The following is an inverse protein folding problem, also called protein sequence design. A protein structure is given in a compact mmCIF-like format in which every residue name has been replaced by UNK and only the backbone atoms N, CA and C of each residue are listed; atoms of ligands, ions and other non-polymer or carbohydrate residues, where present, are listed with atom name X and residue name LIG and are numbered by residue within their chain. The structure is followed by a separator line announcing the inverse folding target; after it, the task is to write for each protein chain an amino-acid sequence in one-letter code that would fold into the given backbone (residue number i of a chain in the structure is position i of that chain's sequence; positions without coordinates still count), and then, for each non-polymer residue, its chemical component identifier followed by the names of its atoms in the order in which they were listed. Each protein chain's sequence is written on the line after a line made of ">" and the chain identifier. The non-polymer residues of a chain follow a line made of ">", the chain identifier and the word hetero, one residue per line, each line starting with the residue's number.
data_IF_198586257343
#
_entry.id   IF_198586257343
#
_cell.length_a   1.000
_cell.length_b   1.000
_cell.length_c   1.000
_cell.angle_alpha   90.00
_cell.angle_beta   90.00
_cell.angle_gamma   90.00
#
_symmetry.space_group_name_H-M   'P 1'
#
loop_
_entity.id
_entity.type
_entity.pdbx_description
1 polymer ?
#
# COMPACT_ATOMS: atom_id res chain seq x y z
N UNK A 1 -9.68 7.43 10.03
CA UNK A 1 -8.91 8.09 9.22
C UNK A 1 -8.72 7.70 7.81
N UNK A 2 -9.56 8.75 6.89
CA UNK A 2 -9.96 8.72 5.52
C UNK A 2 -8.82 9.16 4.61
N UNK A 3 -8.29 8.73 3.88
CA UNK A 3 -6.82 8.76 3.13
C UNK A 3 -7.63 9.13 1.58
N UNK A 4 -7.15 10.41 0.73
CA UNK A 4 -7.48 10.01 -0.22
C UNK A 4 -6.54 9.10 -1.14
N UNK A 5 -6.79 7.96 -2.26
CA UNK A 5 -6.12 7.30 -2.87
C UNK A 5 -6.32 7.12 -4.53
N UNK A 6 -5.14 7.16 -4.89
CA UNK A 6 -5.45 7.58 -6.64
C UNK A 6 -4.39 6.53 -6.68
N UNK A 7 -4.26 6.10 -8.37
CA UNK A 7 -3.74 4.85 -9.14
C UNK A 7 -2.02 5.37 -8.74
N UNK A 8 -1.17 4.67 -8.71
CA UNK A 8 0.40 4.55 -8.20
C UNK A 8 0.45 5.24 -10.12
N UNK A 9 1.76 4.34 -9.80
CA UNK A 9 2.69 4.90 -10.85
C UNK A 9 3.53 3.14 -11.77
N UNK A 10 3.57 2.10 -11.17
CA UNK A 10 3.82 0.90 -11.35
C UNK A 10 5.62 1.16 -11.70
N UNK A 11 6.20 2.32 -11.31
CA UNK A 11 7.40 2.23 -11.72
C UNK A 11 8.51 1.21 -10.81
N UNK A 12 8.25 0.82 -9.54
CA UNK A 12 8.57 -0.29 -9.08
C UNK A 12 7.89 -0.41 -7.72
N UNK A 13 8.32 -1.97 -7.64
CA UNK A 13 8.15 -2.20 -6.60
C UNK A 13 8.41 -1.91 -4.99
N UNK A 14 7.49 -1.89 -4.12
CA UNK A 14 7.51 -1.42 -3.00
C UNK A 14 6.84 0.28 -2.23
N UNK A 15 7.13 0.23 -1.04
CA UNK A 15 7.36 2.15 -0.49
C UNK A 15 8.11 2.93 -1.46
N UNK A 16 7.47 4.00 -1.78
CA UNK A 16 7.75 5.24 -2.89
C UNK A 16 7.31 6.31 -2.07
N UNK A 17 8.18 7.62 -1.40
CA UNK A 17 8.11 8.12 -0.64
C UNK A 17 7.56 9.15 -1.52
N UNK A 18 6.86 9.99 -2.15
CA UNK A 18 6.03 11.17 -3.14
C UNK A 18 5.93 12.58 -2.02
N UNK A 19 5.95 13.91 -2.48
CA UNK A 19 5.87 14.93 -2.31
C UNK A 19 4.42 15.25 -1.44
N UNK A 20 3.74 14.48 -2.08
CA UNK A 20 2.27 14.63 -1.07
C UNK A 20 1.64 13.39 -0.49
N UNK A 21 2.58 12.43 -0.18
CA UNK A 21 2.36 11.18 0.57
C UNK A 21 3.36 9.88 -0.09
N UNK A 22 2.81 8.53 -0.28
CA UNK A 22 3.44 7.37 -0.35
C UNK A 22 2.87 6.87 -1.28
N UNK A 23 3.20 5.80 -2.38
CA UNK A 23 3.25 5.46 -2.96
C UNK A 23 3.48 3.92 -3.08
N UNK A 24 2.50 3.24 -2.76
CA UNK A 24 2.78 1.03 -2.36
C UNK A 24 2.66 0.37 -4.15
N UNK A 25 3.48 -0.12 -4.49
CA UNK A 25 3.34 -0.72 -5.89
C UNK A 25 3.77 -2.45 -5.19
N UNK A 26 3.08 -3.79 -5.68
CA UNK A 26 3.22 -4.81 -4.42
C UNK A 26 1.76 -5.73 -5.78
N UNK A 27 2.74 -6.87 -6.12
CA UNK A 27 1.94 -8.09 -6.88
C UNK A 27 0.62 -8.21 -6.22
N UNK A 28 -0.09 -8.34 -7.02
CA UNK A 28 -1.58 -8.66 -6.77
C UNK A 28 -2.76 -8.49 -8.20
N UNK A 29 -3.08 -9.33 -8.38
CA UNK A 29 -3.94 -9.99 -9.51
C UNK A 29 -5.20 -9.61 -9.30
N UNK A 30 -5.73 -8.63 -10.85
CA UNK A 30 -6.82 -7.87 -10.87
C UNK A 30 -8.00 -8.57 -9.91
N UNK A 31 -8.43 -9.89 -10.07
CA UNK A 31 -9.43 -10.55 -9.16
C UNK A 31 -9.07 -10.78 -7.53
N UNK A 32 -7.78 -9.85 -7.08
CA UNK A 32 -7.77 -10.33 -5.53
C UNK A 32 -8.21 -8.84 -4.65
N UNK A 33 -8.25 -9.09 -3.71
CA UNK A 33 -9.01 -8.17 -2.69
C UNK A 33 -7.85 -7.73 -2.04
N UNK A 34 -7.29 -6.87 -2.40
CA UNK A 34 -6.40 -5.92 -1.76
C UNK A 34 -6.32 -4.69 -0.75
N UNK A 35 -4.82 -4.38 -0.20
CA UNK A 35 -5.06 -3.26 0.78
C UNK A 35 -4.21 -3.32 1.38
N UNK A 36 -3.36 -2.10 1.77
CA UNK A 36 -2.10 -1.77 2.75
C UNK A 36 -2.61 -1.42 4.28
N UNK A 37 -2.24 -2.01 4.98
CA UNK A 37 -2.50 -2.30 6.55
C UNK A 37 -1.23 -1.52 7.31
N UNK A 38 -1.90 -0.20 7.37
CA UNK A 38 -0.78 0.44 8.32
C UNK A 38 -1.14 0.58 9.65
N UNK A 39 0.27 0.29 10.66
CA UNK A 39 0.26 0.23 11.90
C UNK A 39 0.99 1.26 12.62
N UNK A 40 0.50 1.39 14.30
CA UNK A 40 1.05 2.80 14.89
C UNK A 40 2.75 1.86 15.48
N UNK A 41 2.96 2.85 16.50
CA UNK A 41 4.20 2.53 17.22
C UNK A 41 3.90 1.43 18.26
N UNK A 42 2.35 1.02 18.63
CA UNK A 42 2.51 -0.32 19.43
C UNK A 42 2.11 -1.38 18.39
N UNK A 43 2.11 -1.19 16.99
CA UNK A 43 1.62 -2.69 16.21
C UNK A 43 0.29 -2.44 16.33
N UNK A 44 -0.42 -1.96 16.56
CA UNK A 44 -1.98 -1.81 15.92
C UNK A 44 -2.26 -1.25 14.98
N UNK A 45 -3.39 -2.12 14.50
CA UNK A 45 -3.74 -1.48 13.36
C UNK A 45 -4.23 -0.42 13.50
N UNK A 46 -3.51 0.73 12.98
CA UNK A 46 -4.10 2.22 12.56
C UNK A 46 -4.96 3.02 11.66
N UNK A 47 -4.96 1.81 10.41
CA UNK A 47 -5.86 1.91 9.33
C UNK A 47 -5.61 0.91 8.52
N UNK A 48 -6.89 0.69 7.36
CA UNK A 48 -6.71 -0.05 6.78
C UNK A 48 -6.72 0.81 5.04
N UNK A 49 -6.45 0.86 4.12
CA UNK A 49 -6.10 1.19 3.19
C UNK A 49 -6.60 0.41 1.57
N UNK A 50 -7.60 0.41 1.27
CA UNK A 50 -8.18 -0.34 0.50
C UNK A 50 -7.38 -0.34 -0.87
N UNK A 51 -7.08 -1.13 -1.78
CA UNK A 51 -5.98 -0.91 -3.52
C UNK A 51 -7.16 -1.63 -4.30
N UNK A 52 -7.96 -0.58 -4.80
CA UNK A 52 -8.64 -0.86 -5.75
C UNK A 52 -8.41 -1.68 -7.16
N UNK A 53 -8.83 -2.58 -7.43
CA UNK A 53 -8.84 -3.46 -9.03
C UNK A 53 -8.49 -2.43 -9.96
N UNK A 54 -9.05 -1.52 -10.00
CA UNK A 54 -9.02 -0.37 -10.98
C UNK A 54 -7.29 0.05 -11.25
N UNK A 55 -6.72 0.25 -10.21
CA UNK A 55 -5.34 0.37 -10.05
C UNK A 55 -4.41 -1.12 -10.44
N UNK A 56 -4.50 -1.34 -10.85
CA UNK A 56 -3.75 -3.26 -11.28
C UNK A 56 -3.75 -2.91 -12.84
N UNK A 57 -2.35 -3.26 -13.36
CA UNK A 57 -1.77 -3.46 -14.40
C UNK A 57 -1.17 -4.95 -14.42
N UNK A 58 -1.84 -5.69 -14.88
CA UNK A 58 -1.23 -7.21 -15.02
C UNK A 58 -1.52 -7.78 -14.02
N UNK A 59 -0.35 -8.32 -13.16
CA UNK A 59 -0.51 -8.95 -11.92
C UNK A 59 0.06 -7.84 -11.12
N UNK A 60 0.25 -6.46 -11.22
CA UNK A 60 0.92 -5.15 -10.22
C UNK A 60 -0.74 -4.20 -10.03
N UNK A 61 -0.34 -4.02 -8.66
CA UNK A 61 -1.39 -3.37 -7.76
C UNK A 61 -0.25 -2.63 -7.58
N UNK A 62 -0.72 -0.60 -7.88
CA UNK A 62 -0.68 0.47 -7.30
C UNK A 62 -1.01 1.34 -6.95
N UNK A 63 -1.14 1.88 -5.71
CA UNK A 63 -1.76 3.17 -5.48
C UNK A 63 -1.33 4.12 -4.39
N UNK A 64 -1.98 5.69 -4.71
CA UNK A 64 -1.00 6.77 -3.88
C UNK A 64 -2.18 7.24 -2.68
N UNK A 65 -1.30 6.92 -1.87
CA UNK A 65 -1.89 7.45 -0.75
C UNK A 65 -1.74 8.68 -0.31
N UNK A 66 -2.56 9.81 -0.48
CA UNK A 66 -2.27 11.23 -0.74
C UNK A 66 -2.48 11.48 1.02
N UNK A 67 -1.11 12.59 1.70
CA UNK A 67 -1.17 12.50 2.82
C UNK A 67 -1.11 12.05 3.94
N UNK A 68 -0.21 10.79 3.45
CA UNK A 68 0.46 10.02 4.19
C UNK A 68 1.68 10.09 4.19
N UNK A 69 3.00 10.21 5.26
CA UNK A 69 4.05 10.51 5.60
C UNK A 69 4.52 9.07 5.56
N UNK A 70 5.89 8.82 4.86
CA UNK A 70 7.09 7.43 5.37
C UNK A 70 7.32 7.75 6.16
N UNK A 71 8.04 8.94 7.09
CA UNK A 71 8.66 8.57 8.41
C UNK A 71 8.25 7.63 9.08
N UNK A 72 9.05 6.69 9.30
CA UNK A 72 8.60 5.68 10.42
C UNK A 72 7.44 4.65 10.13
N UNK A 73 6.82 4.74 8.82
CA UNK A 73 6.00 3.83 8.81
C UNK A 73 5.68 2.33 8.89
N UNK A 74 5.12 1.84 9.14
CA UNK A 74 5.06 0.40 10.00
C UNK A 74 3.78 0.40 9.05
N UNK A 75 3.89 -0.97 8.19
CA UNK A 75 2.29 -1.29 7.11
C UNK A 75 2.73 -2.83 6.84
N UNK A 76 1.98 -3.24 6.54
CA UNK A 76 2.08 -4.90 6.05
C UNK A 76 0.93 -4.28 4.48
N UNK A 77 0.88 -5.60 3.34
CA UNK A 77 -0.31 -5.73 2.71
C UNK A 77 -0.89 -6.69 3.11
N UNK A 78 -2.35 -6.96 2.98
CA UNK A 78 -2.99 -7.95 2.88
C UNK A 78 -3.84 -8.21 0.84
N UNK A 79 -3.83 -9.48 1.09
CA UNK A 79 -4.18 -10.37 -0.16
C UNK A 79 -4.86 -11.17 0.47
N UNK A 80 -5.99 -11.15 -0.29
CA UNK A 80 -7.23 -11.76 0.01
C UNK A 80 -7.44 -12.13 1.75
N UNK A 81 -7.47 -11.50 2.24
CA UNK A 81 -7.60 -11.46 3.66
C UNK A 81 -6.31 -12.12 4.77
N UNK A 82 -4.81 -12.32 4.02
CA UNK A 82 -3.78 -12.77 4.82
C UNK A 82 -2.78 -11.64 4.32
N UNK A 83 -2.14 -11.45 5.95
CA UNK A 83 -1.01 -10.70 5.91
C UNK A 83 0.30 -10.80 5.14
N UNK A 84 0.46 -9.75 4.21
CA UNK A 84 1.88 -10.13 3.36
C UNK A 84 2.57 -9.28 3.34
N UNK A 85 3.77 -9.67 4.24
CA UNK A 85 4.85 -7.99 4.58
C UNK A 85 5.69 -7.53 3.31
N UNK A 86 6.32 -6.43 2.67
CA UNK A 86 6.59 -6.37 1.52
C UNK A 86 8.12 -7.06 1.50
N UNK A 87 8.23 -7.86 0.38
CA UNK A 87 9.55 -8.52 0.41
C UNK A 87 10.61 -7.16 -0.51
N UNK A 88 10.00 -5.40 -0.70
CA UNK A 88 11.14 -4.76 -0.82
C UNK A 88 11.06 -3.57 0.12
N UNK A 89 10.71 -4.10 0.97
CA UNK A 89 10.73 -3.00 2.72
C UNK A 89 12.00 -2.65 2.94
N UNK A 90 12.92 -1.53 2.98
CA UNK A 90 13.94 -1.31 3.73
C UNK A 90 14.07 -1.37 4.81
N UNK A 91 15.12 -2.14 5.48
CA UNK A 91 15.53 -2.17 6.73
C UNK A 91 16.19 -1.28 7.53
#
# INVERSE_FOLDING_TARGET
>A
MNYTVTEGNYLRFGLQSVKDGVIFTFAGEKEDVCAVILYDRSLKVAGRVEAPAAFCRGAVRSIYIHGLKADHLLYNYEINGETVPDPYASK
#
